data_IF_025108412284
#
_entry.id   IF_025108412284
#
_cell.length_a   1.000
_cell.length_b   1.000
_cell.length_c   1.000
_cell.angle_alpha   90.00
_cell.angle_beta   90.00
_cell.angle_gamma   90.00
#
_symmetry.space_group_name_H-M   'P 1'
#
loop_
_entity.id
_entity.type
_entity.pdbx_description
1 polymer ?
#
# COMPACT_ATOMS: atom_id res chain seq x y z
N UNK A 1 9.63 -15.64 32.80
CA UNK A 1 11.19 -14.97 31.86
C UNK A 1 9.88 -13.69 31.49
N UNK A 2 10.81 -12.62 31.96
CA UNK A 2 10.07 -11.19 32.03
C UNK A 2 10.88 -10.53 30.32
N UNK A 3 9.82 -10.73 29.41
CA UNK A 3 10.17 -10.06 28.08
C UNK A 3 10.49 -8.60 27.97
N UNK A 4 12.03 -8.23 28.21
CA UNK A 4 12.51 -6.98 27.49
C UNK A 4 11.65 -6.65 26.30
N UNK A 5 10.67 -5.90 26.31
CA UNK A 5 10.16 -5.07 25.23
C UNK A 5 11.11 -3.90 24.57
N UNK A 6 11.75 -3.60 25.57
CA UNK A 6 12.42 -2.01 25.01
C UNK A 6 14.24 -2.61 24.36
N UNK A 7 14.42 -3.73 25.14
CA UNK A 7 15.93 -4.24 24.19
C UNK A 7 15.35 -4.68 23.36
N UNK A 8 14.21 -5.08 23.28
CA UNK A 8 13.76 -6.17 21.53
C UNK A 8 13.82 -5.09 20.54
N UNK A 9 13.08 -3.65 21.34
CA UNK A 9 12.92 -2.41 20.03
C UNK A 9 14.13 -1.82 19.70
N UNK A 10 15.03 -1.86 20.90
CA UNK A 10 16.45 -1.33 20.45
C UNK A 10 17.47 -1.99 19.99
N UNK A 11 17.51 -3.28 19.60
CA UNK A 11 18.12 -4.51 18.74
C UNK A 11 16.71 -3.89 17.34
N UNK A 12 15.70 -4.15 16.93
CA UNK A 12 15.47 -3.89 15.79
C UNK A 12 15.59 -2.31 15.38
N UNK A 13 15.78 -1.20 16.31
CA UNK A 13 16.04 0.16 15.68
C UNK A 13 17.74 0.00 14.97
N UNK A 14 18.70 -0.63 16.45
CA UNK A 14 19.94 -1.19 15.84
C UNK A 14 20.10 -1.67 14.69
N UNK A 15 18.98 -3.13 14.12
CA UNK A 15 19.14 -3.40 12.74
C UNK A 15 18.74 -2.76 11.50
N UNK A 16 17.70 -1.53 11.78
CA UNK A 16 17.25 -0.85 10.37
C UNK A 16 18.53 0.36 10.46
N UNK A 17 19.41 0.68 11.64
CA UNK A 17 20.34 1.69 11.40
C UNK A 17 21.39 1.12 10.57
N UNK A 18 21.65 -0.72 9.88
CA UNK A 18 22.90 -1.06 9.42
C UNK A 18 22.74 -0.70 7.55
N UNK A 19 21.03 -0.42 7.13
CA UNK A 19 20.62 0.03 6.35
C UNK A 19 20.31 1.52 6.19
N UNK A 20 21.19 2.67 6.97
CA UNK A 20 21.07 3.72 7.10
C UNK A 20 19.45 4.80 7.36
N UNK A 21 18.37 3.65 7.97
CA UNK A 21 17.12 3.76 8.76
C UNK A 21 17.18 4.22 9.76
N UNK A 22 17.08 5.47 10.41
CA UNK A 22 16.75 5.77 12.02
C UNK A 22 15.34 5.60 12.10
N UNK A 23 15.34 4.47 13.23
CA UNK A 23 13.93 4.36 14.24
C UNK A 23 13.72 5.12 15.86
N UNK A 24 13.22 6.09 15.20
CA UNK A 24 13.37 7.29 16.43
C UNK A 24 11.87 7.03 17.31
N UNK A 25 11.05 6.30 17.25
CA UNK A 25 9.57 6.28 17.82
C UNK A 25 8.78 7.16 17.31
N UNK A 26 9.09 7.78 15.96
CA UNK A 26 8.15 8.84 15.32
C UNK A 26 7.10 8.42 14.96
N UNK A 27 6.25 8.88 13.74
CA UNK A 27 5.07 8.50 13.32
C UNK A 27 6.29 8.28 11.85
N UNK A 28 7.08 8.45 11.36
CA UNK A 28 7.59 8.80 10.24
C UNK A 28 8.31 7.58 10.54
N UNK A 29 8.78 6.81 11.99
CA UNK A 29 9.19 5.17 12.81
C UNK A 29 8.27 4.34 11.87
N UNK A 30 7.26 4.37 11.77
CA UNK A 30 5.82 3.60 10.99
C UNK A 30 5.96 3.34 9.54
N UNK A 31 6.61 4.41 9.12
CA UNK A 31 6.26 4.16 7.74
C UNK A 31 8.00 3.24 7.31
N UNK A 32 8.80 4.10 8.40
CA UNK A 32 10.12 3.54 7.78
C UNK A 32 10.19 2.13 8.17
N UNK A 33 9.26 1.43 8.99
CA UNK A 33 9.07 0.53 9.49
C UNK A 33 8.19 -0.80 8.35
N UNK A 34 7.44 -0.12 7.85
CA UNK A 34 6.37 -0.45 6.45
C UNK A 34 7.07 -0.85 5.52
N UNK A 35 7.84 -0.17 4.87
CA UNK A 35 9.32 -0.24 4.15
C UNK A 35 9.96 -1.22 4.24
N UNK A 36 10.43 -1.50 5.24
CA UNK A 36 11.79 -2.52 5.60
C UNK A 36 10.74 -4.23 5.78
N UNK A 37 9.61 -3.71 6.15
CA UNK A 37 8.54 -5.51 6.02
C UNK A 37 8.38 -5.35 4.51
N UNK A 38 8.38 -4.44 3.80
CA UNK A 38 7.86 -4.40 2.44
C UNK A 38 9.18 -5.03 1.99
N UNK A 39 10.57 -4.80 2.15
CA UNK A 39 11.89 -5.19 1.27
C UNK A 39 11.87 -6.67 1.99
N UNK A 40 11.26 -7.25 2.96
CA UNK A 40 11.34 -8.58 3.08
C UNK A 40 10.31 -9.69 2.37
N UNK A 41 9.12 -8.61 2.14
CA UNK A 41 7.88 -9.28 1.05
C UNK A 41 8.62 -9.75 -0.01
N UNK A 42 9.12 -8.54 -0.55
CA UNK A 42 9.77 -8.55 -1.96
C UNK A 42 11.16 -9.52 -2.11
N UNK A 43 11.79 -10.08 -0.90
CA UNK A 43 12.58 -11.14 -0.99
C UNK A 43 12.16 -12.64 -0.15
N UNK A 44 10.60 -12.27 -0.31
CA UNK A 44 10.34 -13.48 0.64
C UNK A 44 10.51 -15.41 -0.42
N UNK A 45 10.96 -15.27 -1.18
CA UNK A 45 11.80 -16.35 -2.00
C UNK A 45 13.28 -16.68 -1.44
N UNK A 46 13.73 -15.69 -1.20
CA UNK A 46 15.08 -15.90 -0.73
C UNK A 46 15.06 -16.65 0.76
N UNK A 47 13.64 -16.81 1.23
CA UNK A 47 13.98 -17.39 3.09
C UNK A 47 12.87 -18.56 2.91
N UNK A 48 13.46 -19.52 1.88
CA UNK A 48 12.71 -20.98 1.82
C UNK A 48 13.18 -22.10 3.05
N UNK A 49 12.23 -22.77 3.17
CA UNK A 49 11.81 -23.57 4.75
C UNK A 49 12.36 -23.18 5.99
N UNK A 50 12.36 -24.04 6.94
CA UNK A 50 12.48 -23.56 8.13
C UNK A 50 13.43 -22.58 8.87
N UNK A 51 14.37 -22.41 8.55
CA UNK A 51 15.41 -21.74 8.82
C UNK A 51 15.16 -20.06 8.22
N UNK A 52 14.20 -20.46 7.19
CA UNK A 52 14.19 -18.89 6.42
C UNK A 52 12.89 -18.12 7.36
N UNK A 53 11.56 -19.66 7.46
CA UNK A 53 10.15 -19.18 8.26
C UNK A 53 10.65 -18.57 10.06
N UNK A 54 12.17 -19.11 10.63
CA UNK A 54 12.45 -18.70 11.64
C UNK A 54 12.85 -17.53 11.89
N UNK A 55 13.62 -17.17 10.60
CA UNK A 55 14.11 -15.69 10.26
C UNK A 55 13.18 -14.47 10.18
N UNK A 56 12.22 -14.96 9.26
CA UNK A 56 10.46 -13.72 8.67
C UNK A 56 9.94 -13.93 10.38
N UNK A 57 10.20 -14.89 11.22
CA UNK A 57 9.58 -14.65 12.67
C UNK A 57 9.86 -14.11 13.30
N UNK A 58 11.50 -14.11 13.24
CA UNK A 58 12.16 -13.40 14.44
C UNK A 58 12.19 -11.56 13.78
N UNK A 59 12.10 -11.78 12.71
CA UNK A 59 11.71 -9.97 12.53
C UNK A 59 10.68 -9.29 12.61
N UNK A 60 9.55 -9.87 12.26
CA UNK A 60 8.25 -9.53 12.58
C UNK A 60 8.00 -9.60 14.80
N UNK A 61 8.77 -10.32 15.09
CA UNK A 61 9.19 -9.73 16.89
C UNK A 61 9.51 -8.67 16.46
N UNK A 62 10.30 -8.41 16.41
CA UNK A 62 11.68 -7.29 16.65
C UNK A 62 10.94 -6.20 16.03
N UNK A 63 10.21 -6.20 14.74
CA UNK A 63 9.52 -4.84 14.19
C UNK A 63 8.39 -4.80 14.71
N UNK A 64 7.68 -5.85 15.08
CA UNK A 64 6.41 -5.89 15.68
C UNK A 64 6.22 -5.01 17.08
N UNK A 65 6.98 -5.57 18.12
CA UNK A 65 7.29 -5.16 19.62
C UNK A 65 7.73 -3.40 18.68
N UNK A 66 8.86 -3.19 17.95
CA UNK A 66 8.81 -2.02 17.76
C UNK A 66 7.95 -0.96 17.62
N UNK A 67 7.24 -1.51 16.64
CA UNK A 67 5.74 -0.84 16.28
C UNK A 67 4.89 -0.51 18.08
N UNK A 68 4.86 -1.89 18.37
CA UNK A 68 4.30 -1.41 19.77
C UNK A 68 4.63 -0.44 21.22
N UNK A 69 6.15 -0.63 20.82
CA UNK A 69 6.83 0.56 21.82
C UNK A 69 6.73 1.85 20.81
N UNK A 70 6.96 2.04 19.66
CA UNK A 70 6.03 3.30 18.87
C UNK A 70 5.07 3.81 19.50
N UNK A 71 3.74 2.67 19.25
CA UNK A 71 2.14 3.26 19.64
C UNK A 71 1.75 3.63 21.55
N UNK A 72 2.76 3.05 21.89
CA UNK A 72 2.65 3.52 23.79
C UNK A 72 3.50 5.00 23.51
N UNK A 73 4.52 5.05 23.17
CA UNK A 73 5.11 6.22 23.43
C UNK A 73 4.32 7.52 22.01
N UNK A 74 3.59 7.28 21.26
CA UNK A 74 2.93 8.29 20.54
C UNK A 74 1.04 8.44 21.64
N UNK A 75 1.25 8.10 22.60
CA UNK A 75 -0.20 8.35 23.18
C UNK A 75 -0.88 7.01 23.81
N UNK A 76 -0.63 5.72 23.17
CA UNK A 76 -1.74 4.63 23.66
C UNK A 76 -1.50 4.41 25.34
N UNK A 77 -0.18 4.59 25.78
CA UNK A 77 0.13 4.45 27.54
C UNK A 77 -0.74 5.19 28.30
N UNK A 78 -0.94 6.48 27.47
CA UNK A 78 -2.06 7.76 27.76
C UNK A 78 -2.96 6.82 28.64
N UNK A 79 -3.75 6.08 27.16
CA UNK A 79 -4.81 5.68 27.20
C UNK A 79 -4.67 4.12 27.71
N UNK A 80 -3.90 3.75 28.89
CA UNK A 80 -4.05 2.33 29.25
C UNK A 80 -3.73 1.52 28.54
N UNK A 81 -2.94 0.90 27.12
CA UNK A 81 -2.47 0.56 26.72
C UNK A 81 -1.14 0.34 27.36
N UNK A 82 -0.81 -0.91 28.11
CA UNK A 82 0.09 -2.21 28.41
C UNK A 82 0.51 -2.98 27.28
N UNK A 83 1.72 -4.15 27.54
CA UNK A 83 2.59 -4.87 26.76
C UNK A 83 1.68 -6.41 27.88
N UNK A 84 1.04 -7.46 27.17
CA UNK A 84 0.76 -8.40 28.18
C UNK A 84 1.53 -10.01 27.38
N UNK A 85 1.28 -10.50 27.16
CA UNK A 85 1.09 -11.85 27.34
C UNK A 85 -0.06 -12.66 26.84
N UNK A 86 -0.50 -13.08 25.58
CA UNK A 86 -2.05 -13.84 24.93
C UNK A 86 -1.08 -15.01 24.32
N UNK A 87 -1.93 -15.80 24.87
CA UNK A 87 -1.22 -17.31 23.91
C UNK A 87 0.14 -17.43 23.71
N UNK A 88 1.00 -16.92 24.57
CA UNK A 88 2.25 -16.83 23.90
C UNK A 88 2.96 -15.35 23.08
N UNK A 89 1.63 -14.92 22.91
CA UNK A 89 2.26 -13.62 21.71
C UNK A 89 2.35 -12.52 22.99
N UNK A 90 2.89 -10.97 22.31
CA UNK A 90 3.02 -10.49 22.98
C UNK A 90 1.89 -9.42 22.20
N UNK A 91 1.10 -8.80 22.91
CA UNK A 91 -0.28 -8.34 22.60
C UNK A 91 -0.26 -7.02 23.26
N UNK A 92 -0.79 -5.42 22.77
CA UNK A 92 -1.12 -4.44 23.43
C UNK A 92 -2.55 -4.39 24.03
N UNK A 93 -2.91 -4.67 25.56
CA UNK A 93 -3.95 -4.74 26.07
C UNK A 93 -4.51 -3.37 26.88
N UNK A 94 -6.08 -2.54 26.96
CA UNK A 94 -6.20 -1.79 27.98
C UNK A 94 -7.13 -2.10 28.46
N UNK A 95 -7.93 -1.74 29.39
CA UNK A 95 -8.80 -2.28 30.42
C UNK A 95 -10.21 -2.64 29.61
N UNK A 96 -10.07 -1.78 28.55
CA UNK A 96 -11.62 -1.83 28.01
C UNK A 96 -11.89 -2.76 26.79
N UNK A 97 -10.91 -3.99 27.11
CA UNK A 97 -10.97 -5.17 26.37
C UNK A 97 -10.36 -5.22 24.52
N UNK A 98 -10.02 -3.90 24.45
CA UNK A 98 -9.09 -3.92 23.35
C UNK A 98 -7.81 -4.70 23.05
N UNK A 99 -7.77 -5.00 22.17
CA UNK A 99 -6.40 -6.04 22.08
C UNK A 99 -5.68 -5.77 20.89
N UNK A 100 -4.50 -5.16 20.48
CA UNK A 100 -3.55 -4.79 19.48
C UNK A 100 -2.79 -6.09 19.40
N UNK A 101 -2.31 -6.48 18.22
CA UNK A 101 -1.31 -7.46 18.08
C UNK A 101 -0.30 -7.49 16.82
N UNK A 102 0.57 -6.41 17.34
CA UNK A 102 1.42 -5.44 16.29
C UNK A 102 2.76 -6.79 15.63
N UNK A 103 2.68 -7.77 16.60
CA UNK A 103 3.93 -9.03 16.31
C UNK A 103 2.99 -9.70 14.88
N UNK A 104 1.51 -10.22 15.23
CA UNK A 104 1.07 -10.66 14.12
C UNK A 104 0.28 -9.92 12.99
N UNK A 105 0.57 -8.29 13.38
CA UNK A 105 0.97 -7.66 12.31
C UNK A 105 1.08 -7.51 11.36
N UNK A 106 2.89 -7.25 11.84
CA UNK A 106 4.16 -7.18 10.81
C UNK A 106 4.19 -8.61 10.49
N UNK A 107 4.74 -10.01 10.97
CA UNK A 107 4.60 -11.16 10.42
C UNK A 107 3.50 -11.24 8.86
N UNK A 108 1.77 -10.45 9.25
CA UNK A 108 1.07 -11.01 8.20
C UNK A 108 1.74 -10.12 6.90
N UNK A 109 2.34 -8.53 7.36
CA UNK A 109 2.70 -7.76 6.41
C UNK A 109 3.92 -8.79 5.73
N UNK A 110 4.42 -8.97 6.17
CA UNK A 110 5.78 -10.28 5.69
C UNK A 110 5.21 -10.95 4.45
N UNK A 111 4.65 -11.58 5.34
CA UNK A 111 3.54 -13.03 4.21
C UNK A 111 3.01 -12.49 3.23
N UNK A 112 1.83 -11.71 3.11
CA UNK A 112 0.57 -10.93 2.30
C UNK A 112 0.78 -10.05 0.97
N UNK A 113 1.88 -9.54 2.00
CA UNK A 113 2.58 -7.87 1.58
C UNK A 113 1.40 -6.69 1.46
N UNK A 114 1.37 -5.85 0.53
CA UNK A 114 0.73 -4.49 0.75
C UNK A 114 -0.49 -4.52 1.63
N UNK A 115 -1.40 -5.17 1.22
CA UNK A 115 -3.08 -5.26 2.12
C UNK A 115 -3.17 -5.86 3.31
N UNK A 116 -1.53 -6.11 4.11
CA UNK A 116 -1.65 -6.06 5.34
C UNK A 116 -0.75 -5.27 5.89
N UNK A 117 -0.67 -3.89 5.50
CA UNK A 117 0.12 -2.19 5.42
C UNK A 117 0.33 -2.23 7.12
N UNK A 118 1.22 -2.16 7.93
CA UNK A 118 1.61 -1.86 9.22
C UNK A 118 0.65 -0.14 9.81
N UNK A 119 0.89 0.66 8.68
CA UNK A 119 0.62 1.94 8.63
C UNK A 119 -0.84 2.20 8.89
N UNK A 120 -1.36 1.88 8.12
CA UNK A 120 -3.13 1.83 8.52
C UNK A 120 -3.39 0.75 9.38
N UNK A 121 -2.90 0.00 9.38
CA UNK A 121 -3.19 -1.01 11.18
C UNK A 121 -2.93 -0.32 12.36
N UNK A 122 -1.83 0.53 12.47
CA UNK A 122 -1.50 1.41 13.44
C UNK A 122 -2.32 3.18 13.64
N UNK A 123 -3.22 3.78 12.36
CA UNK A 123 -3.91 4.33 12.39
C UNK A 123 -4.78 4.14 12.84
N UNK A 124 -5.59 2.93 12.62
CA UNK A 124 -6.79 1.95 13.08
C UNK A 124 -6.40 1.85 14.52
N UNK A 125 -5.58 1.28 14.94
CA UNK A 125 -5.24 1.28 16.50
C UNK A 125 -5.48 2.43 17.63
N UNK A 126 -4.97 3.64 16.87
CA UNK A 126 -5.09 4.88 17.52
C UNK A 126 -6.16 5.64 17.72
N UNK A 127 -7.27 5.61 16.36
CA UNK A 127 -8.45 5.43 16.76
C UNK A 127 -9.78 4.42 17.54
N UNK A 128 -9.09 3.87 17.53
CA UNK A 128 -9.94 2.20 18.50
C UNK A 128 -9.64 2.34 19.98
N UNK A 129 -8.60 3.45 20.08
CA UNK A 129 -8.01 3.51 21.78
C UNK A 129 -8.66 5.35 21.68
N UNK A 130 -8.89 6.32 20.85
CA UNK A 130 -9.72 7.10 21.39
C UNK A 130 -11.60 6.99 21.84
N UNK A 131 -11.67 5.54 21.56
CA UNK A 131 -13.45 4.64 21.50
C UNK A 131 -13.83 5.17 19.89
N UNK A 132 -12.96 5.31 19.16
CA UNK A 132 -13.42 5.86 17.51
C UNK A 132 -13.23 4.76 16.96
N UNK A 133 -14.48 4.20 15.96
CA UNK A 133 -14.00 3.41 14.79
C UNK A 133 -14.16 4.45 13.46
N UNK A 134 -13.03 3.41 12.63
CA UNK A 134 -12.97 3.85 11.26
C UNK A 134 -14.68 4.01 10.79
N UNK A 135 -14.92 5.39 10.47
CA UNK A 135 -16.35 5.67 9.60
C UNK A 135 -16.17 4.91 8.38
N UNK A 136 -15.33 4.67 7.56
CA UNK A 136 -14.32 3.99 6.37
C UNK A 136 -13.91 2.41 6.50
N UNK A 137 -13.67 2.07 4.82
CA UNK A 137 -12.98 0.87 5.01
C UNK A 137 -11.24 1.02 5.59
N UNK A 138 -10.96 -0.12 6.39
CA UNK A 138 -9.78 0.28 6.57
C UNK A 138 -8.50 -0.46 5.78
N UNK A 139 -9.09 -1.39 4.64
CA UNK A 139 -8.19 -1.55 3.58
C UNK A 139 -8.88 -1.25 2.54
N UNK A 140 -8.07 -1.33 1.12
CA UNK A 140 -8.49 -0.88 -0.27
C UNK A 140 -9.00 -2.32 -0.84
N UNK A 141 -10.11 -3.04 -0.83
CA UNK A 141 -10.68 -4.33 -1.40
C UNK A 141 -10.64 -4.04 -2.89
N UNK A 142 -9.78 -4.47 -3.70
CA UNK A 142 -9.82 -4.02 -5.41
C UNK A 142 -10.53 -5.27 -5.91
N UNK A 143 -11.35 -4.64 -7.16
CA UNK A 143 -11.70 -5.44 -8.11
C UNK A 143 -11.15 -5.28 -9.22
N UNK A 144 -11.17 -6.52 -10.04
CA UNK A 144 -10.33 -6.52 -11.24
C UNK A 144 -11.47 -6.65 -12.74
N UNK A 145 -11.84 -5.43 -13.28
CA UNK A 145 -12.55 -5.77 -14.29
C UNK A 145 -11.61 -5.96 -15.52
N UNK A 146 -12.03 -6.65 -16.52
CA UNK A 146 -11.59 -7.25 -17.72
C UNK A 146 -12.61 -6.90 -18.71
N UNK A 147 -11.99 -6.33 -19.92
CA UNK A 147 -12.69 -6.15 -21.43
C UNK A 147 -13.79 -6.73 -21.38
N UNK A 148 -13.81 -7.99 -21.06
CA UNK A 148 -14.74 -8.87 -21.20
C UNK A 148 -16.27 -8.92 -20.71
N UNK A 149 -15.92 -7.92 -19.79
CA UNK A 149 -17.00 -7.96 -18.87
C UNK A 149 -16.98 -8.74 -17.54
N UNK A 150 -16.06 -9.20 -17.01
CA UNK A 150 -15.42 -10.51 -16.29
C UNK A 150 -15.11 -9.55 -15.09
N UNK A 151 -16.00 -9.74 -13.95
CA UNK A 151 -15.24 -9.03 -12.42
C UNK A 151 -14.46 -10.38 -11.61
N UNK A 152 -13.33 -10.10 -11.56
CA UNK A 152 -12.84 -10.95 -10.07
C UNK A 152 -13.07 -9.84 -9.01
N UNK A 153 -13.76 -10.68 -7.71
CA UNK A 153 -13.56 -9.51 -6.78
C UNK A 153 -12.51 -10.09 -5.98
N UNK A 154 -12.19 -8.98 -5.17
CA UNK A 154 -10.87 -8.90 -3.68
C UNK A 154 -9.67 -9.44 -4.27
N UNK A 155 -8.99 -8.98 -5.45
CA UNK A 155 -7.59 -9.41 -5.90
C UNK A 155 -6.45 -9.04 -4.59
N UNK A 156 -6.08 -10.11 -4.14
CA UNK A 156 -4.54 -9.91 -3.76
C UNK A 156 -3.40 -9.52 -4.43
N UNK A 157 -3.19 -8.53 -4.12
CA UNK A 157 -1.10 -7.84 -4.57
C UNK A 157 -1.08 -8.73 -4.92
N UNK A 158 -0.53 -9.82 -4.68
CA UNK A 158 0.42 -11.40 -4.84
C UNK A 158 0.13 -11.82 -6.37
N UNK A 159 -1.47 -12.08 -7.02
CA UNK A 159 -2.61 -12.25 -8.28
C UNK A 159 -2.16 -11.52 -9.00
N UNK A 160 -2.00 -9.85 -8.63
CA UNK A 160 -2.34 -8.75 -9.77
C UNK A 160 -1.01 -9.04 -10.78
N UNK A 161 -0.23 -9.49 -10.66
CA UNK A 161 1.17 -9.82 -11.55
C UNK A 161 0.50 -10.24 -13.00
N UNK A 162 -0.11 -11.42 -12.93
CA UNK A 162 -1.12 -12.22 -14.02
C UNK A 162 -1.91 -11.50 -14.36
N UNK A 163 -2.72 -10.57 -14.32
CA UNK A 163 -3.31 -9.23 -14.98
C UNK A 163 -2.84 -8.57 -15.80
N UNK A 164 -1.79 -7.83 -14.80
CA UNK A 164 -0.70 -7.46 -15.65
C UNK A 164 -0.24 -7.60 -17.01
N UNK A 165 0.74 -8.58 -16.84
CA UNK A 165 1.21 -9.05 -17.95
C UNK A 165 0.35 -9.17 -19.13
N UNK A 166 -1.45 -10.16 -18.74
CA UNK A 166 -2.03 -9.88 -19.77
C UNK A 166 -2.06 -8.27 -20.82
N UNK A 167 -2.16 -7.62 -19.90
CA UNK A 167 -2.27 -5.66 -20.74
C UNK A 167 -0.89 -6.29 -21.24
N UNK A 168 0.11 -6.67 -20.58
CA UNK A 168 1.35 -6.08 -21.16
C UNK A 168 1.65 -6.72 -22.45
N UNK A 169 1.32 -7.97 -22.58
CA UNK A 169 1.15 -9.20 -24.06
C UNK A 169 0.27 -8.67 -24.90
N UNK A 170 -0.30 -7.78 -24.57
CA UNK A 170 -1.45 -7.76 -25.49
C UNK A 170 -2.87 -8.56 -25.78
N UNK A 171 -2.81 -9.05 -24.80
CA UNK A 171 -3.63 -10.61 -24.77
C UNK A 171 -5.47 -9.68 -24.18
N UNK A 172 -5.42 -8.37 -23.31
CA UNK A 172 -6.12 -7.96 -22.47
C UNK A 172 -5.89 -6.71 -23.23
N UNK A 173 -7.05 -5.66 -23.69
CA UNK A 173 -6.76 -3.85 -23.64
C UNK A 173 -7.26 -3.31 -22.93
N UNK A 174 -7.13 -3.58 -21.64
CA UNK A 174 -7.32 -2.54 -20.60
C UNK A 174 -7.69 -3.52 -19.28
N UNK A 175 -6.87 -2.81 -18.24
CA UNK A 175 -7.40 -3.31 -16.77
C UNK A 175 -7.63 -2.03 -15.98
N UNK A 176 -8.91 -2.44 -15.10
CA UNK A 176 -9.56 -1.59 -13.96
C UNK A 176 -9.37 -2.36 -13.21
N UNK A 177 -8.50 -2.04 -12.01
CA UNK A 177 -8.63 -2.20 -10.40
C UNK A 177 -9.88 -1.31 -9.92
N UNK A 178 -10.53 -1.49 -9.65
CA UNK A 178 -12.10 -0.82 -8.86
C UNK A 178 -11.86 -1.06 -7.53
N UNK A 179 -12.58 0.39 -6.77
CA UNK A 179 -12.47 0.24 -5.49
C UNK A 179 -13.21 0.93 -4.98
N UNK A 180 -13.95 0.57 -3.54
CA UNK A 180 -14.60 1.70 -2.68
C UNK A 180 -14.97 3.42 -3.29
N UNK A 181 -13.67 3.64 -3.35
CA UNK A 181 -13.45 5.50 -3.12
C UNK A 181 -13.06 5.37 -4.38
N UNK A 182 -13.15 4.40 -5.98
CA UNK A 182 -13.00 5.29 -7.43
C UNK A 182 -12.07 3.68 -8.16
N UNK A 183 -11.29 4.44 -8.82
CA UNK A 183 -10.77 3.09 -9.53
C UNK A 183 -9.61 3.44 -10.08
N UNK A 184 -8.45 2.79 -10.12
CA UNK A 184 -6.99 2.79 -11.24
C UNK A 184 -6.95 2.13 -12.59
N UNK A 185 -6.83 2.67 -13.69
CA UNK A 185 -6.70 2.05 -14.97
C UNK A 185 -5.91 2.12 -15.89
N UNK A 186 -5.46 0.98 -16.85
CA UNK A 186 -4.10 1.41 -17.75
C UNK A 186 -4.69 0.95 -18.76
N UNK A 187 -3.81 1.05 -19.74
CA UNK A 187 -3.94 0.39 -21.63
C UNK A 187 -2.74 0.55 -21.21
N UNK A 188 -2.27 -0.43 -22.91
CA UNK A 188 -0.74 -0.63 -23.40
C UNK A 188 -0.39 -1.57 -23.98
N UNK A 189 0.50 -1.55 -24.65
CA UNK A 189 1.66 -3.01 -24.87
C UNK A 189 3.47 -2.36 -25.02
N UNK A 190 4.11 -3.25 -24.89
CA UNK A 190 5.34 -3.00 -25.09
C UNK A 190 5.93 -1.94 -24.45
N UNK A 191 5.81 -2.04 -23.11
CA UNK A 191 6.62 -1.42 -22.51
C UNK A 191 6.03 0.20 -22.18
N UNK A 192 4.97 0.48 -22.98
CA UNK A 192 4.48 1.89 -22.85
C UNK A 192 3.06 1.70 -22.46
N UNK A 193 2.67 2.51 -21.54
CA UNK A 193 1.33 2.67 -20.65
C UNK A 193 0.89 3.80 -20.43
N UNK A 194 -0.74 3.95 -20.76
CA UNK A 194 -1.68 5.50 -20.07
C UNK A 194 -2.39 4.73 -19.34
N UNK A 195 -2.11 5.37 -17.96
CA UNK A 195 -2.60 4.98 -16.91
C UNK A 195 -3.48 6.50 -16.19
N UNK A 196 -4.54 5.81 -15.79
CA UNK A 196 -5.36 6.80 -15.50
C UNK A 196 -6.14 6.85 -14.07
N UNK A 197 -6.32 7.49 -13.09
CA UNK A 197 -6.89 7.70 -11.86
C UNK A 197 -8.35 8.35 -11.53
N UNK A 198 -8.99 7.33 -10.93
CA UNK A 198 -10.41 8.55 -10.39
C UNK A 198 -10.71 8.33 -9.23
N UNK A 199 -11.02 9.31 -8.26
CA UNK A 199 -11.36 8.80 -7.03
C UNK A 199 -12.50 9.86 -6.92
N UNK A 200 -13.45 9.35 -6.02
CA UNK A 200 -15.11 9.47 -5.87
C UNK A 200 -15.10 9.91 -4.74
N UNK A 201 -15.64 11.53 -4.49
CA UNK A 201 -15.71 12.18 -3.68
C UNK A 201 -16.89 12.08 -2.62
N UNK A 202 -17.59 12.04 -1.66
CA UNK A 202 -18.85 11.29 -1.18
C UNK A 202 -19.87 12.50 -1.20
N UNK A 203 -19.75 13.90 -1.90
CA UNK A 203 -20.91 14.50 -2.33
C UNK A 203 -21.35 13.94 -3.70
N UNK A 204 -20.84 13.25 -4.17
CA UNK A 204 -21.06 12.36 -5.61
C UNK A 204 -20.43 13.09 -6.74
N UNK A 205 -19.27 14.23 -6.22
CA UNK A 205 -17.81 14.49 -7.72
C UNK A 205 -16.95 13.85 -7.67
N UNK A 206 -15.89 14.04 -8.56
CA UNK A 206 -15.09 13.29 -8.74
C UNK A 206 -13.63 14.17 -9.10
N UNK A 207 -12.74 13.58 -8.98
CA UNK A 207 -11.86 13.55 -9.49
C UNK A 207 -10.76 12.94 -10.45
N UNK A 208 -9.93 13.12 -11.31
CA UNK A 208 -9.38 12.21 -12.02
C UNK A 208 -7.93 12.87 -11.83
N UNK A 209 -6.96 11.95 -12.63
CA UNK A 209 -5.75 12.26 -12.27
C UNK A 209 -4.95 10.91 -13.39
N UNK A 210 -4.23 11.79 -14.05
CA UNK A 210 -3.44 11.05 -15.34
C UNK A 210 -1.92 11.14 -14.08
N UNK A 211 -1.31 9.51 -14.38
CA UNK A 211 -0.08 9.18 -14.07
C UNK A 211 0.66 9.27 -15.16
N UNK A 212 2.11 10.07 -15.07
CA UNK A 212 3.23 10.68 -15.72
C UNK A 212 4.58 10.08 -15.88
N UNK A 213 5.56 9.96 -16.63
CA UNK A 213 6.32 9.82 -16.80
C UNK A 213 7.59 10.95 -15.94
N UNK A 214 8.04 10.89 -15.04
CA UNK A 214 8.55 12.16 -13.88
C UNK A 214 9.88 12.42 -14.88
N UNK A 215 10.69 11.99 -15.41
CA UNK A 215 11.51 12.32 -16.47
C UNK A 215 11.25 13.06 -17.27
N UNK A 216 9.50 13.00 -18.43
CA UNK A 216 9.32 13.79 -19.33
C UNK A 216 8.23 14.46 -18.47
N UNK A 217 7.78 15.16 -17.79
CA UNK A 217 7.43 16.04 -16.93
C UNK A 217 6.95 17.13 -17.67
N UNK A 218 7.46 18.05 -18.03
CA UNK A 218 7.70 18.51 -18.97
C UNK A 218 7.02 18.55 -20.53
N UNK A 219 7.37 17.41 -21.11
CA UNK A 219 6.66 17.24 -22.46
C UNK A 219 5.29 16.83 -22.56
N UNK A 220 4.91 18.02 -23.06
CA UNK A 220 3.41 17.82 -23.01
C UNK A 220 3.23 17.63 -24.23
N UNK A 221 4.38 16.94 -25.60
CA UNK A 221 3.64 17.02 -26.91
C UNK A 221 3.28 15.84 -27.03
N UNK A 222 1.89 15.85 -27.57
CA UNK A 222 1.16 14.50 -28.04
C UNK A 222 2.10 13.59 -29.01
N UNK A 223 1.89 12.61 -28.41
CA UNK A 223 2.58 11.64 -29.59
C UNK A 223 1.60 10.27 -30.09
N UNK A 224 1.43 9.77 -31.07
CA UNK A 224 0.65 8.41 -31.24
C UNK A 224 1.06 7.04 -30.59
N UNK A 225 0.43 6.94 -29.59
CA UNK A 225 -0.05 5.32 -28.87
C UNK A 225 -0.97 4.60 -29.61
N UNK A 226 -0.74 3.11 -30.23
CA UNK A 226 -1.00 2.04 -30.77
C UNK A 226 -1.27 1.42 -29.83
N UNK A 227 -2.49 0.62 -29.26
CA UNK A 227 -2.73 -0.59 -28.38
C UNK A 227 -3.90 -1.31 -28.98
N UNK A 228 -3.81 -2.36 -28.37
CA UNK A 228 -5.26 -3.36 -28.69
C UNK A 228 -6.70 -2.25 -28.53
N UNK A 229 -6.63 -1.98 -27.84
CA UNK A 229 -7.75 -1.03 -27.29
C UNK A 229 -8.12 0.20 -29.03
N UNK A 230 -7.26 0.35 -29.28
CA UNK A 230 -6.90 2.04 -30.49
C UNK A 230 -5.78 1.98 -30.52
N UNK A 231 -6.38 3.28 -31.32
CA UNK A 231 -5.36 4.65 -31.33
C UNK A 231 -5.37 5.92 -30.86
N UNK A 232 -4.59 6.39 -29.79
CA UNK A 232 -4.43 6.98 -28.85
C UNK A 232 -3.55 8.10 -29.15
N UNK A 233 -3.50 9.51 -28.87
CA UNK A 233 -2.60 10.76 -28.95
C UNK A 233 -2.04 10.97 -27.58
N UNK A 234 -2.21 10.57 -26.81
CA UNK A 234 -1.21 10.91 -25.42
C UNK A 234 -0.58 12.14 -25.09
N UNK A 235 0.22 12.93 -24.48
CA UNK A 235 0.88 13.65 -23.85
C UNK A 235 2.31 12.87 -23.65
N UNK A 236 3.49 13.53 -23.97
CA UNK A 236 4.09 12.09 -23.76
C UNK A 236 5.07 12.09 -22.75
N UNK A 237 4.32 12.84 -21.97
CA UNK A 237 4.72 12.77 -20.25
C UNK A 237 3.47 11.80 -19.80
N UNK A 238 2.64 11.54 -20.36
CA UNK A 238 1.37 10.30 -19.99
C UNK A 238 1.99 9.07 -20.22
N UNK A 239 2.84 8.80 -21.49
CA UNK A 239 3.30 7.81 -21.35
C UNK A 239 4.32 7.00 -20.74
N UNK A 240 3.85 6.13 -20.00
CA UNK A 240 4.94 5.15 -18.69
C UNK A 240 5.20 4.08 -19.10
N UNK A 241 5.96 3.33 -18.09
CA UNK A 241 6.87 2.35 -18.36
C UNK A 241 5.84 1.53 -17.66
N UNK A 242 6.06 0.01 -17.88
CA UNK A 242 5.90 -1.53 -17.06
C UNK A 242 6.10 -0.84 -15.81
N UNK A 243 7.49 -0.36 -15.12
CA UNK A 243 7.68 0.02 -13.98
C UNK A 243 7.08 0.70 -13.39
N UNK A 244 6.76 1.74 -13.66
CA UNK A 244 5.64 3.20 -13.41
C UNK A 244 4.28 2.23 -13.55
N UNK A 245 3.87 1.55 -14.30
CA UNK A 245 2.73 0.82 -13.46
C UNK A 245 2.34 -0.06 -12.39
N UNK A 246 3.32 -0.43 -12.19
CA UNK A 246 3.60 -1.64 -11.09
C UNK A 246 3.89 -0.93 -9.99
N UNK A 247 4.43 0.21 -9.81
CA UNK A 247 5.03 1.07 -8.89
C UNK A 247 3.40 1.41 -8.29
N UNK A 248 2.67 1.88 -9.57
CA UNK A 248 1.28 2.89 -8.92
C UNK A 248 -0.07 1.38 -8.41
N UNK A 249 0.36 0.48 -9.25
CA UNK A 249 -0.24 -0.73 -8.98
C UNK A 249 -0.29 -1.26 -7.24
N UNK A 250 1.31 -1.01 -6.78
CA UNK A 250 1.04 -1.26 -5.64
C UNK A 250 1.48 -0.48 -4.57
N UNK A 251 1.44 0.82 -4.82
CA UNK A 251 0.52 2.09 -4.63
C UNK A 251 -1.08 2.17 -4.23
N UNK A 252 -1.51 1.43 -4.55
CA UNK A 252 -2.81 1.53 -5.02
C UNK A 252 -3.02 1.02 -4.05
N UNK A 253 -2.38 -0.48 -3.61
CA UNK A 253 -3.15 -1.39 -2.47
C UNK A 253 -2.45 -1.07 -1.15
N UNK A 254 -1.32 -0.31 -1.27
CA UNK A 254 -0.55 -0.07 0.01
C UNK A 254 -1.70 1.72 0.57
N UNK A 255 -2.53 2.35 -0.07
CA UNK A 255 -2.79 3.33 0.65
C UNK A 255 -4.18 3.58 0.85
N UNK A 256 -4.84 3.19 1.34
CA UNK A 256 -6.54 3.79 1.67
C UNK A 256 -6.94 5.31 1.45
N UNK A 257 -5.90 6.18 2.43
CA UNK A 257 -5.99 7.64 2.37
C UNK A 257 -5.91 8.13 0.65
N UNK A 258 -6.33 8.65 0.04
CA UNK A 258 -5.96 9.33 -1.28
C UNK A 258 -4.91 10.03 -1.70
N UNK A 259 -4.74 11.22 -0.23
CA UNK A 259 -3.57 12.08 0.07
C UNK A 259 -2.62 10.90 -0.13
N UNK A 260 -2.81 10.02 0.81
CA UNK A 260 -1.06 9.28 0.77
C UNK A 260 -1.05 8.11 -0.60
N UNK A 261 -2.14 7.91 -1.26
CA UNK A 261 -2.02 7.16 -2.65
C UNK A 261 -0.95 8.59 -3.66
N UNK A 262 -2.04 9.45 -3.73
CA UNK A 262 -1.00 10.97 -4.59
C UNK A 262 -0.02 11.20 -4.04
N UNK A 263 0.30 11.16 -2.88
CA UNK A 263 1.59 11.52 -2.63
C UNK A 263 2.78 10.17 -3.18
N UNK A 264 2.57 9.06 -3.16
CA UNK A 264 3.56 8.25 -3.87
C UNK A 264 3.84 8.06 -4.89
N UNK A 265 2.62 8.66 -6.09
CA UNK A 265 2.97 8.53 -7.30
C UNK A 265 3.18 9.63 -7.96
N UNK A 266 3.57 9.61 -9.22
CA UNK A 266 3.87 10.86 -10.06
C UNK A 266 2.46 10.73 -10.96
N UNK A 267 2.05 12.12 -11.01
CA UNK A 267 0.60 12.65 -11.83
C UNK A 267 0.64 13.63 -11.85
N UNK A 268 -0.37 14.09 -13.25
CA UNK A 268 -1.04 15.67 -12.83
C UNK A 268 -2.55 15.86 -13.00
N UNK A 269 -3.30 16.70 -12.03
CA UNK A 269 -4.59 16.42 -12.00
C UNK A 269 -5.03 17.04 -13.56
N UNK A 270 -6.15 15.96 -13.56
CA UNK A 270 -6.89 16.06 -15.05
C UNK A 270 -8.58 16.42 -15.02
N UNK A 271 -9.17 16.74 -13.82
CA UNK A 271 -10.01 16.59 -12.90
C UNK A 271 -10.83 17.29 -14.23
N UNK A 272 -10.57 19.20 -14.49
CA UNK A 272 -10.88 20.02 -15.43
C UNK A 272 -11.37 19.34 -16.71
N UNK A 273 -10.20 18.77 -17.34
CA UNK A 273 -9.92 18.66 -18.71
C UNK A 273 -11.12 17.13 -19.32
N UNK A 274 -11.15 16.69 -18.31
CA UNK A 274 -12.34 15.27 -18.29
C UNK A 274 -13.29 15.60 -18.00
N UNK A 275 -13.44 16.37 -17.10
CA UNK A 275 -15.24 17.03 -16.77
C UNK A 275 -15.35 18.31 -18.21
N UNK A 276 -14.71 18.62 -18.90
CA UNK A 276 -15.11 19.22 -20.06
C UNK A 276 -15.57 17.96 -21.42
N UNK A 277 -14.47 17.22 -21.47
CA UNK A 277 -14.70 16.18 -22.23
C UNK A 277 -16.04 15.85 -22.07
N UNK A 278 -16.91 15.01 -20.54
CA UNK A 278 -17.70 14.37 -20.02
C UNK A 278 -18.91 15.62 -20.51
N UNK A 279 -18.76 16.80 -20.81
CA UNK A 279 -19.78 18.02 -20.58
C UNK A 279 -20.58 18.50 -19.27
N UNK A 280 -19.71 18.05 -18.35
CA UNK A 280 -20.13 18.34 -16.66
C UNK A 280 -19.17 19.70 -16.60
#
# INVERSE_FOLDING_TARGET
MDINYHEIAERAASHALKSNITLDYSEKSIAEVESILGTYYDHLAEYDGKDGADTLWNVAVHYGIYLGETMLRLGMKEKGFAWYIDDGMPVLKNQAKAQISPVTKAHKRILNGPEDNVKSFCDVAFLLADGKFPDKNVHRAINVHLPSGQVIENVLYRDIASYITMIETGREDFLILESQDGFFQFYGVNNQFVCEVRVNLPDGDFHTYSVIDKAKEQQTRRVQLTTPYGQFTPAEREVVSLEVVNMVVRAYYEHVKTDDFLGAIPYIDTTEITKRCMGL
#
